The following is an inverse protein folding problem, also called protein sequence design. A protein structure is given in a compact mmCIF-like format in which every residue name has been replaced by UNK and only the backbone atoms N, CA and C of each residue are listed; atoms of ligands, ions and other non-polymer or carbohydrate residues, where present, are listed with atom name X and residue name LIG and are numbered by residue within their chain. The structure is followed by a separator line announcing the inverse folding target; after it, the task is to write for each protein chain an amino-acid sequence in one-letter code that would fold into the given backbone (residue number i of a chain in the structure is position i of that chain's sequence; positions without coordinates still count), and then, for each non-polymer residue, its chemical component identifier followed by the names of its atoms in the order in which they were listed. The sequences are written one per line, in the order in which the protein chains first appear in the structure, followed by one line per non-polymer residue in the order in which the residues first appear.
data_IF_800687562412
#
_entry.id   IF_800687562412
#
_cell.length_a   1.000
_cell.length_b   1.000
_cell.length_c   1.000
_cell.angle_alpha   90.00
_cell.angle_beta   90.00
_cell.angle_gamma   90.00
#
_symmetry.space_group_name_H-M   'P 1'
#
loop_
_entity.id
_entity.type
_entity.pdbx_description
1 polymer ?
#
# COMPACT_ATOMS: atom_id res chain seq x y z
N UNK A 1 -1.64 1.87 19.68
CA UNK A 1 -2.67 1.40 18.88
C UNK A 1 -2.41 1.52 17.19
N UNK A 2 -2.50 0.34 16.59
CA UNK A 2 -2.25 0.38 14.98
C UNK A 2 -3.13 0.90 14.35
N UNK A 3 -2.62 1.80 13.42
CA UNK A 3 -3.81 3.15 12.60
C UNK A 3 -3.60 2.32 11.28
N UNK A 4 -2.87 1.79 10.53
CA UNK A 4 -3.25 0.90 9.65
C UNK A 4 -3.34 -0.48 9.55
N UNK A 5 -3.99 -1.25 8.88
CA UNK A 5 -3.84 -2.60 8.70
C UNK A 5 -3.01 -2.98 7.21
N UNK A 6 -2.65 -4.10 7.21
CA UNK A 6 -2.06 -4.37 6.11
C UNK A 6 -2.38 -5.90 5.72
N UNK A 7 -3.60 -5.90 4.78
CA UNK A 7 -3.53 -7.42 4.54
C UNK A 7 -3.75 -7.86 3.14
N UNK A 8 -3.36 -9.05 3.30
CA UNK A 8 -2.68 -9.91 1.53
C UNK A 8 -3.29 -11.72 1.77
N UNK A 9 -3.28 -11.97 0.47
CA UNK A 9 -3.55 -12.54 0.35
C UNK A 9 -3.18 -13.66 0.49
N UNK A 10 -1.63 -13.85 0.04
CA UNK A 10 -1.10 -15.15 0.19
C UNK A 10 0.49 -14.32 0.93
N UNK A 11 1.34 -14.95 0.97
CA UNK A 11 2.87 -14.93 1.14
C UNK A 11 3.85 -14.46 0.63
N UNK A 12 3.14 -14.63 -0.73
CA UNK A 12 4.47 -14.47 -1.54
C UNK A 12 3.74 -13.29 -2.37
N UNK A 13 3.08 -12.37 -1.68
CA UNK A 13 2.72 -11.19 -1.50
C UNK A 13 3.55 -9.79 -0.96
N UNK A 14 3.98 -10.75 0.06
CA UNK A 14 5.07 -10.30 0.86
C UNK A 14 5.95 -9.38 0.52
N UNK A 15 6.76 -9.69 0.11
CA UNK A 15 8.21 -9.01 -0.63
C UNK A 15 7.64 -7.46 -1.27
N UNK A 16 6.22 -7.16 -1.60
CA UNK A 16 5.54 -6.16 -2.08
C UNK A 16 5.19 -5.42 -1.21
N UNK A 17 4.28 -5.68 0.10
CA UNK A 17 3.35 -5.41 1.08
C UNK A 17 4.44 -4.78 2.34
N UNK A 18 5.53 -5.76 2.23
CA UNK A 18 6.71 -5.30 3.00
C UNK A 18 7.17 -3.57 3.01
N UNK A 19 7.50 -3.16 1.45
CA UNK A 19 7.66 -1.71 1.41
C UNK A 19 6.74 -1.08 1.54
N UNK A 20 5.50 -1.36 2.08
CA UNK A 20 4.40 -0.71 2.59
C UNK A 20 4.79 -0.56 4.14
N UNK A 21 5.13 -1.22 4.67
CA UNK A 21 5.32 -1.45 6.06
C UNK A 21 6.74 -0.58 6.35
N UNK A 22 7.29 -0.55 5.57
CA UNK A 22 8.62 0.36 5.50
C UNK A 22 8.39 1.59 5.36
N UNK A 23 7.17 1.67 4.75
CA UNK A 23 7.35 3.43 4.57
C UNK A 23 6.50 3.42 5.79
N UNK A 24 5.23 2.84 6.27
CA UNK A 24 4.67 3.02 7.90
C UNK A 24 6.00 3.87 8.59
N UNK A 25 6.92 2.31 9.21
CA UNK A 25 7.69 2.59 9.83
C UNK A 25 8.79 3.68 10.12
N UNK A 26 9.25 4.63 8.79
CA UNK A 26 9.73 5.11 8.09
C UNK A 26 9.25 6.71 8.87
N UNK A 27 7.89 6.63 8.68
CA UNK A 27 7.13 7.94 9.13
C UNK A 27 6.16 7.70 10.39
N UNK A 28 6.78 6.67 11.14
CA UNK A 28 6.24 6.48 12.51
C UNK A 28 4.99 5.95 12.77
N UNK A 29 4.30 5.45 12.32
CA UNK A 29 3.02 5.16 11.98
C UNK A 29 2.50 3.74 12.24
N UNK A 30 2.03 3.35 13.10
CA UNK A 30 1.79 1.92 13.74
C UNK A 30 0.55 1.23 12.62
N UNK A 31 1.18 0.04 12.22
CA UNK A 31 0.21 -0.87 11.34
C UNK A 31 0.47 -2.57 12.22
N UNK A 32 -0.35 -3.43 11.59
CA UNK A 32 -0.72 -4.59 11.83
C UNK A 32 -0.49 -5.30 10.96
N UNK A 33 0.25 -6.19 10.10
CA UNK A 33 0.57 -7.10 9.06
C UNK A 33 -0.37 -8.32 9.16
N UNK A 34 -1.20 -8.67 8.44
CA UNK A 34 -1.98 -10.27 8.40
C UNK A 34 -1.57 -10.71 6.97
N UNK A 35 -1.97 -12.14 6.76
CA UNK A 35 -2.27 -12.99 5.56
C UNK A 35 -3.19 -13.61 5.88
N UNK A 36 -4.91 -13.45 4.84
CA UNK A 36 -5.61 -13.75 5.01
C UNK A 36 -6.14 -13.85 3.13
N UNK A 37 -6.68 -15.36 2.96
CA UNK A 37 -7.34 -15.32 1.76
C UNK A 37 -8.20 -15.29 1.97
N UNK A 38 -9.10 -14.16 0.82
CA UNK A 38 -10.84 -13.91 1.17
C UNK A 38 -11.11 -14.85 0.38
N UNK A 39 -10.40 -15.81 -0.42
CA UNK A 39 -11.82 -16.96 -1.24
C UNK A 39 -11.28 -18.17 0.10
N UNK A 40 -10.00 -18.44 0.57
CA UNK A 40 -9.63 -19.72 1.07
C UNK A 40 -10.38 -20.02 2.90
N UNK A 41 -10.35 -18.76 3.01
CA UNK A 41 -10.90 -18.24 4.10
C UNK A 41 -11.76 -16.92 4.46
N UNK A 42 -12.65 -17.43 3.77
CA UNK A 42 -13.94 -15.70 4.24
C UNK A 42 -14.27 -15.69 5.08
N UNK A 43 -14.87 -16.09 5.85
CA UNK A 43 -15.51 -16.04 7.40
C UNK A 43 -14.42 -15.07 8.29
N UNK A 44 -13.25 -15.86 7.99
CA UNK A 44 -11.75 -15.49 8.90
C UNK A 44 -11.56 -13.72 8.48
N UNK A 45 -11.88 -13.51 6.75
CA UNK A 45 -11.36 -12.20 6.21
C UNK A 45 -13.13 -11.57 6.02
N UNK A 46 -14.02 -11.62 6.42
CA UNK A 46 -14.97 -11.14 7.03
C UNK A 46 -14.77 -10.47 8.46
N UNK A 47 -14.59 -11.42 9.18
CA UNK A 47 -14.49 -11.14 10.47
C UNK A 47 -13.08 -9.81 11.01
N UNK A 48 -12.18 -10.14 10.48
CA UNK A 48 -10.88 -9.25 9.84
C UNK A 48 -11.38 -7.36 9.15
N UNK A 49 -12.33 -7.72 8.51
CA UNK A 49 -12.84 -6.42 7.74
C UNK A 49 -13.62 -5.58 8.91
N UNK A 50 -14.70 -6.66 9.19
CA UNK A 50 -16.13 -6.19 10.51
C UNK A 50 -15.08 -5.28 11.62
N UNK A 51 -14.02 -6.28 11.97
CA UNK A 51 -13.70 -5.67 13.84
C UNK A 51 -12.46 -4.65 13.29
N UNK A 52 -12.06 -4.26 12.13
CA UNK A 52 -10.91 -3.59 11.72
C UNK A 52 -11.31 -1.85 12.57
N UNK A 53 -12.55 -1.32 12.12
CA UNK A 53 -12.46 -0.46 12.65
C UNK A 53 -13.00 -0.16 14.28
N UNK A 54 -13.06 -1.21 15.00
CA UNK A 54 -12.93 -1.37 16.71
C UNK A 54 -11.68 -1.35 16.98
N UNK A 55 -10.68 -1.85 16.10
CA UNK A 55 -9.06 -2.14 16.60
C UNK A 55 -8.55 -0.55 16.21
N UNK A 56 -9.32 0.37 15.93
CA UNK A 56 -8.75 1.02 15.91
C UNK A 56 -8.07 2.19 14.38
N UNK A 57 -7.84 0.63 13.46
CA UNK A 57 -7.69 1.02 12.04
C UNK A 57 -8.34 2.16 11.34
N UNK A 58 -7.64 3.16 10.59
CA UNK A 58 -8.55 3.96 9.55
C UNK A 58 -7.98 4.15 8.82
N UNK A 59 -7.24 3.23 8.19
CA UNK A 59 -6.72 3.16 6.55
C UNK A 59 -6.82 1.44 6.43
N UNK A 60 -6.69 0.56 5.48
CA UNK A 60 -6.60 -0.70 5.10
C UNK A 60 -5.89 -0.78 3.71
N UNK A 61 -4.53 -1.31 4.01
CA UNK A 61 -3.66 -1.73 2.51
C UNK A 61 -3.99 -3.01 2.83
N UNK A 62 -4.42 -3.40 0.74
CA UNK A 62 -4.59 -4.87 0.66
C UNK A 62 -4.52 -4.96 -0.18
N UNK A 63 -3.55 -6.01 -0.42
CA UNK A 63 -2.89 -6.42 -1.72
C UNK A 63 -3.55 -8.13 -2.19
N UNK A 64 -3.67 -8.09 -3.38
CA UNK A 64 -4.17 -9.57 -4.09
C UNK A 64 -3.87 -9.31 -5.35
N UNK A 65 -3.36 -10.74 -6.00
CA UNK A 65 -3.23 -10.83 -7.55
C UNK A 65 -4.16 -11.56 -8.09
N UNK A 66 -4.17 -12.07 -9.88
CA UNK A 66 -5.36 -12.64 -10.35
C UNK A 66 -6.55 -12.17 -10.29
N UNK A 67 -7.58 -12.94 -9.76
CA UNK A 67 -8.92 -12.55 -9.25
C UNK A 67 -9.02 -11.71 -8.14
N UNK A 68 -8.17 -10.25 -8.16
CA UNK A 68 -7.80 -9.79 -6.84
C UNK A 68 -9.13 -9.05 -6.28
N UNK A 69 -10.07 -9.88 -5.58
CA UNK A 69 -11.18 -9.30 -5.09
C UNK A 69 -11.36 -8.85 -3.52
N UNK A 70 -10.11 -9.39 -2.90
CA UNK A 70 -9.71 -9.09 -1.39
C UNK A 70 -9.90 -7.35 -1.05
N UNK A 71 -9.35 -6.59 -1.90
CA UNK A 71 -9.49 -5.31 -1.65
C UNK A 71 -10.85 -4.42 -1.61
N UNK A 72 -11.73 -5.01 -2.59
CA UNK A 72 -12.86 -4.61 -2.88
C UNK A 72 -13.89 -5.30 -2.04
N UNK A 73 -13.44 -6.36 -1.35
CA UNK A 73 -14.29 -6.99 -0.49
C UNK A 73 -14.21 -5.97 0.86
N UNK A 74 -12.94 -5.98 1.14
CA UNK A 74 -12.45 -4.92 1.94
C UNK A 74 -13.59 -3.72 2.18
N UNK A 75 -13.53 -3.12 0.74
CA UNK A 75 -13.53 -1.61 1.07
C UNK A 75 -15.95 -1.78 1.05
N UNK A 76 -16.37 -2.76 1.02
CA UNK A 76 -18.05 -3.36 0.97
C UNK A 76 -17.77 -3.44 2.17
N UNK A 77 -17.13 -3.72 3.40
CA UNK A 77 -17.34 -4.27 4.54
C UNK A 77 -16.54 -3.09 5.72
N UNK A 78 -15.44 -2.62 5.37
CA UNK A 78 -14.95 -1.77 6.37
C UNK A 78 -15.10 -0.09 5.63
N UNK A 79 -15.68 0.38 6.31
CA UNK A 79 -16.28 1.68 6.64
C UNK A 79 -15.64 3.13 6.11
N UNK A 80 -13.91 2.60 6.59
CA UNK A 80 -12.57 3.81 6.00
C UNK A 80 -12.11 3.20 5.01
N UNK A 81 -11.37 4.23 4.78
CA UNK A 81 -10.23 3.85 2.99
C UNK A 81 -9.52 2.62 3.15
N UNK A 82 -10.21 2.14 1.74
CA UNK A 82 -9.36 1.00 1.58
C UNK A 82 -7.90 1.30 0.54
N UNK A 83 -6.81 1.06 0.65
CA UNK A 83 -5.70 1.12 -0.69
C UNK A 83 -5.61 -0.30 -1.28
N UNK A 84 -5.61 -0.28 -2.41
CA UNK A 84 -5.29 -1.65 -3.25
C UNK A 84 -4.44 -1.84 -4.00
N UNK A 85 -3.69 -2.52 -3.52
CA UNK A 85 -2.25 -3.11 -4.17
C UNK A 85 -2.46 -4.29 -5.37
N UNK A 86 -2.63 -3.88 -6.89
CA UNK A 86 -2.64 -4.88 -7.57
C UNK A 86 -1.42 -5.42 -8.09
N UNK A 87 -0.82 -7.07 -7.56
CA UNK A 87 -0.06 -7.77 -7.84
C UNK A 87 0.18 -8.16 -9.37
N UNK A 88 1.38 -7.97 -9.42
CA UNK A 88 2.24 -8.20 -10.61
C UNK A 88 1.85 -10.38 -10.41
N UNK A 89 1.18 -10.35 -12.11
CA UNK A 89 0.63 -12.12 -12.12
C UNK A 89 2.16 -12.42 -13.66
N UNK A 90 2.43 -13.88 -13.32
CA UNK A 90 3.00 -14.16 -14.63
C UNK A 90 2.21 -14.71 -15.97
N UNK A 91 0.91 -14.85 -15.90
CA UNK A 91 0.39 -15.06 -16.91
C UNK A 91 -0.54 -13.45 -17.76
N UNK A 92 -0.44 -12.56 -17.09
CA UNK A 92 -0.75 -11.24 -17.50
C UNK A 92 -0.31 -10.22 -17.47
N UNK A 93 0.78 -10.18 -16.51
CA UNK A 93 1.71 -9.17 -16.24
C UNK A 93 1.01 -8.02 -14.73
N UNK A 94 -0.01 -9.14 -14.36
CA UNK A 94 -0.76 -8.10 -12.82
C UNK A 94 -2.15 -7.20 -14.17
N UNK A 95 -2.14 -7.17 -15.31
CA UNK A 95 -3.40 -6.72 -15.50
C UNK A 95 -4.91 -7.40 -15.19
N UNK A 96 -4.88 -8.27 -15.18
CA UNK A 96 -6.14 -9.16 -14.25
C UNK A 96 -5.98 -8.81 -12.79
N UNK A 97 -4.56 -8.71 -11.91
CA UNK A 97 -5.22 -7.59 -10.72
C UNK A 97 -5.57 -6.31 -10.89
N UNK A 98 -5.09 -6.10 -11.49
CA UNK A 98 -5.21 -4.46 -11.86
C UNK A 98 -6.53 -3.88 -12.01
N UNK A 99 -6.92 -4.57 -13.06
CA UNK A 99 -8.33 -4.48 -13.44
C UNK A 99 -9.65 -5.26 -12.67
N UNK A 100 -9.30 -5.99 -11.57
CA UNK A 100 -10.60 -6.40 -10.77
C UNK A 100 -9.88 -5.78 -9.31
N UNK A 101 -9.30 -4.73 -9.08
CA UNK A 101 -9.20 -3.93 -8.20
C UNK A 101 -9.95 -2.29 -8.61
N UNK A 102 -9.12 -1.87 -9.50
CA UNK A 102 -9.79 -0.68 -9.98
C UNK A 102 -11.11 -0.37 -10.63
N UNK A 103 -11.89 -1.34 -11.23
CA UNK A 103 -12.92 -1.22 -11.69
C UNK A 103 -14.12 -1.51 -10.51
N UNK A 104 -13.86 -0.94 -9.38
CA UNK A 104 -15.01 -0.75 -8.44
C UNK A 104 -16.59 0.06 -9.03
N UNK A 105 -17.52 -0.53 -8.33
CA UNK A 105 -18.94 -0.04 -8.97
C UNK A 105 -19.12 0.82 -7.82
N UNK A 106 -20.20 2.02 -8.17
CA UNK A 106 -20.27 2.69 -7.63
C UNK A 106 -20.52 2.95 -6.19
N UNK A 107 -20.15 3.10 -4.98
CA UNK A 107 -20.59 3.32 -3.72
C UNK A 107 -19.21 2.24 -3.08
N UNK A 108 -18.60 1.93 -3.76
CA UNK A 108 -17.42 1.11 -3.35
C UNK A 108 -16.22 1.15 -3.66
N UNK A 109 -15.90 2.29 -3.22
CA UNK A 109 -14.40 2.87 -4.33
C UNK A 109 -13.07 2.04 -3.12
N UNK A 110 -12.16 2.16 -4.15
CA UNK A 110 -10.78 1.24 -3.91
C UNK A 110 -9.50 2.35 -4.00
N UNK A 111 -9.35 2.70 -3.35
CA UNK A 111 -7.96 3.88 -3.75
C UNK A 111 -6.86 2.90 -4.34
N UNK A 112 -6.57 2.38 -5.56
CA UNK A 112 -5.78 1.93 -5.90
C UNK A 112 -4.18 2.61 -6.93
N UNK A 113 -3.62 1.70 -6.38
CA UNK A 113 -1.61 2.22 -6.60
C UNK A 113 -1.53 1.14 -7.83
N UNK A 114 -0.30 1.71 -8.45
CA UNK A 114 0.43 1.00 -9.17
C UNK A 114 0.26 -0.18 -9.00
N UNK A 115 0.77 -1.08 -9.92
CA UNK A 115 1.05 -2.95 -10.15
C UNK A 115 2.36 -2.94 -8.98
N UNK A 116 2.38 -3.57 -7.92
CA UNK A 116 3.33 -3.56 -7.16
C UNK A 116 3.91 -2.39 -6.45
N UNK A 117 2.82 -1.56 -6.28
CA UNK A 117 2.54 -0.31 -5.99
C UNK A 117 2.69 -0.36 -4.41
N UNK A 118 3.20 -0.74 -3.39
CA UNK A 118 3.72 -1.45 -1.96
C UNK A 118 3.95 -0.13 -1.23
N UNK A 119 5.73 1.22 -1.65
CA UNK A 119 5.34 2.36 -0.97
C UNK A 119 4.71 3.41 -1.11
N UNK A 120 3.87 3.28 -2.13
CA UNK A 120 3.03 4.23 -3.04
C UNK A 120 1.88 4.22 -1.95
N UNK A 121 1.44 2.44 -1.79
CA UNK A 121 0.40 2.55 -1.02
C UNK A 121 0.85 2.95 0.72
N UNK A 122 1.66 2.81 1.49
CA UNK A 122 2.29 3.39 2.45
C UNK A 122 1.90 4.84 2.49
N UNK A 123 2.68 5.70 1.41
CA UNK A 123 2.66 6.74 1.51
C UNK A 123 1.27 7.19 1.69
N UNK A 124 0.56 6.82 0.65
CA UNK A 124 -0.84 6.99 0.72
C UNK A 124 -1.82 6.92 1.56
N UNK A 125 -1.40 5.82 2.59
CA UNK A 125 -1.77 5.58 3.63
C UNK A 125 -1.70 6.81 5.08
N UNK A 126 -0.51 7.30 4.86
CA UNK A 126 0.21 8.09 6.11
C UNK A 126 -0.30 9.74 5.49
N UNK A 127 -0.82 10.50 3.74
CA UNK A 127 -1.37 11.42 3.78
C UNK A 127 -2.35 11.26 3.62
N UNK A 128 -3.70 10.29 3.97
CA UNK A 128 -4.77 10.10 4.52
C UNK A 128 -4.69 10.53 6.06
N UNK A 129 -3.98 9.62 6.50
CA UNK A 129 -3.79 10.14 8.14
C UNK A 129 -3.68 11.20 8.33
N UNK A 130 -2.66 11.93 7.78
CA UNK A 130 -2.02 13.64 7.80
C UNK A 130 -3.04 14.43 8.03
N UNK A 131 -4.30 14.38 7.00
CA UNK A 131 -5.29 15.14 6.90
C UNK A 131 -5.77 15.75 8.42
N UNK A 132 -5.56 14.70 9.76
CA UNK A 132 -5.86 15.11 10.87
C UNK A 132 -4.76 15.37 11.80
N UNK A 133 -3.46 15.16 11.16
CA UNK A 133 -2.10 15.13 11.67
C UNK A 133 -1.18 16.08 11.61
N UNK A 134 -0.79 17.05 11.93
CA UNK A 134 0.11 18.41 11.51
C UNK A 134 1.70 17.99 11.74
N UNK A 135 1.74 16.97 13.28
CA UNK A 135 2.83 16.30 12.95
C UNK A 135 3.09 15.19 11.58
N UNK A 136 2.41 14.80 11.53
CA UNK A 136 2.61 13.57 10.42
C UNK A 136 2.69 14.50 8.89
N UNK A 137 2.26 15.55 8.58
CA UNK A 137 2.40 16.49 7.30
C UNK A 137 4.04 16.74 7.78
N UNK A 138 4.02 17.40 8.76
CA UNK A 138 5.79 17.95 8.82
C UNK A 138 6.33 16.07 8.41
N UNK A 139 6.64 14.84 8.73
CA UNK A 139 7.20 13.94 8.33
C UNK A 139 7.14 13.97 6.77
N UNK A 140 5.78 13.79 6.53
CA UNK A 140 5.65 13.34 4.61
C UNK A 140 6.74 14.87 4.05
N UNK A 141 6.87 16.18 4.37
CA UNK A 141 7.39 16.68 4.09
C UNK A 141 9.13 16.70 3.94
N UNK A 142 9.48 16.06 4.80
CA UNK A 142 10.89 15.88 5.03
C UNK A 142 10.66 14.66 4.58
N UNK A 143 10.28 13.29 4.15
CA UNK A 143 10.58 12.40 3.64
C UNK A 143 10.66 12.46 2.02
N UNK A 144 9.36 14.01 2.19
CA UNK A 144 10.01 14.16 0.42
C UNK A 144 11.15 14.81 -0.38
N UNK A 145 11.30 15.68 0.58
CA UNK A 145 12.54 16.24 0.52
C UNK A 145 14.12 15.64 0.74
N UNK A 146 13.44 14.60 1.21
CA UNK A 146 15.11 13.14 0.70
C UNK A 146 14.58 12.55 -0.21
N UNK A 147 13.84 12.29 -0.84
CA UNK A 147 13.43 11.59 -2.19
C UNK A 147 13.89 12.69 -3.25
N UNK A 148 13.86 14.16 -3.03
CA UNK A 148 14.33 15.20 -4.08
C UNK A 148 16.29 14.79 -3.90
N UNK A 149 16.74 14.91 -2.36
CA UNK A 149 18.26 15.04 -2.33
C UNK A 149 18.35 13.61 -3.15
N UNK A 150 17.90 12.58 -2.66
CA UNK A 150 18.75 11.19 -3.64
C UNK A 150 18.97 11.51 -4.85
N UNK A 151 17.94 12.40 -5.80
CA UNK A 151 18.16 12.15 -7.38
C UNK A 151 19.05 13.44 -7.68
N UNK A 152 19.00 14.38 -6.43
CA UNK A 152 20.03 15.85 -6.39
C UNK A 152 21.62 15.04 -6.76
N UNK A 153 21.43 13.81 -5.62
CA UNK A 153 23.18 13.33 -5.75
C UNK A 153 23.56 12.13 -6.47
N UNK A 154 22.45 11.46 -7.06
CA UNK A 154 22.60 11.05 -8.50
C UNK A 154 22.78 11.67 -9.50
N UNK A 155 22.27 12.63 -9.77
CA UNK A 155 22.58 13.74 -10.55
C UNK A 155 24.14 14.29 -10.83
N UNK A 156 24.59 14.88 -9.65
CA UNK A 156 25.54 15.18 -9.26
C UNK A 156 26.85 13.87 -9.09
N UNK A 157 26.89 12.45 -9.37
CA UNK A 157 27.47 11.93 -9.35
C UNK A 157 27.37 11.83 -11.00
N UNK A 158 26.70 11.41 -11.64
CA UNK A 158 26.30 11.70 -13.25
C UNK A 158 27.43 12.69 -13.85
N UNK A 159 26.88 13.67 -13.25
CA UNK A 159 28.04 15.00 -14.14
C UNK A 159 29.86 14.94 -13.92
N UNK A 160 29.75 14.24 -12.49
CA UNK A 160 31.41 13.85 -12.06
C UNK A 160 31.90 12.54 -12.66
N UNK A 161 31.18 11.52 -13.17
CA UNK A 161 31.68 10.66 -13.44
C UNK A 161 31.77 9.99 -14.93
N UNK A 162 30.59 11.20 -15.59
CA UNK A 162 29.86 10.83 -16.86
C UNK A 162 28.97 9.40 -17.26
N UNK A 163 28.23 9.56 -18.29
CA UNK A 163 27.60 8.80 -18.17
C UNK A 163 27.65 6.83 -18.73
N UNK A 164 29.27 7.08 -19.19
CA UNK A 164 30.42 6.12 -19.10
C UNK A 164 30.95 5.02 -18.28
N UNK A 165 31.07 6.03 -17.19
CA UNK A 165 31.45 5.82 -15.92
C UNK A 165 30.08 5.16 -14.80
N UNK A 166 29.22 5.65 -14.80
CA UNK A 166 27.93 5.91 -14.20
C UNK A 166 27.43 4.30 -13.93
N UNK A 167 28.12 3.76 -12.41
CA UNK A 167 27.40 2.31 -12.08
C UNK A 167 26.44 2.46 -10.93
N UNK A 168 25.52 2.08 -11.05
CA UNK A 168 24.26 2.09 -9.76
C UNK A 168 24.37 1.60 -8.69
#
# INVERSE_FOLDING_TARGET
MAKVGIVMGSDSDMPVMAKAADVLEKLGIDYEMTIISAHREPDVFFEYAKTAESKGFKVIIAGAGMAAHLPGMCAAIFPMPVIGIPMHTTSLGGRDSLYSIVQMPTGIPVATVAINGGANAGILAAKILATSDEELISRLKAYSEEMKEQVVEKDAKLQKVGYKNYKK
#
